data_IF_158385657718
#
_entry.id   IF_158385657718
#
_cell.length_a   1.000
_cell.length_b   1.000
_cell.length_c   1.000
_cell.angle_alpha   90.00
_cell.angle_beta   90.00
_cell.angle_gamma   90.00
#
_symmetry.space_group_name_H-M   'P 1'
#
loop_
_entity.id
_entity.type
_entity.pdbx_description
1 polymer ?
#
# COMPACT_ATOMS: atom_id res chain seq x y z
N UNK A 1 -16.63 26.53 -55.21
CA UNK A 1 -15.41 26.58 -55.79
C UNK A 1 -14.22 27.56 -55.24
N UNK A 2 -13.14 27.06 -55.72
CA UNK A 2 -11.50 27.43 -55.22
C UNK A 2 -11.05 28.15 -54.31
N UNK A 3 -10.47 27.18 -53.49
CA UNK A 3 -9.07 26.95 -53.49
C UNK A 3 -8.13 28.55 -53.88
N UNK A 4 -6.98 28.65 -53.39
CA UNK A 4 -5.50 29.39 -53.62
C UNK A 4 -5.08 29.67 -51.99
N UNK A 5 -4.59 29.26 -51.46
CA UNK A 5 -2.99 28.91 -51.74
C UNK A 5 -2.00 29.71 -52.29
N UNK A 6 -1.50 30.19 -50.88
CA UNK A 6 0.16 30.68 -51.89
C UNK A 6 0.70 30.91 -50.57
N UNK A 7 2.35 29.61 -50.30
CA UNK A 7 3.52 29.41 -51.20
C UNK A 7 4.36 30.38 -50.15
N UNK A 8 5.11 30.21 -49.00
CA UNK A 8 6.54 29.62 -48.97
C UNK A 8 7.57 30.24 -48.64
N UNK A 9 9.10 30.01 -48.09
CA UNK A 9 9.61 28.34 -47.94
C UNK A 9 10.14 28.62 -46.69
N UNK A 10 9.96 27.08 -45.96
CA UNK A 10 11.22 26.33 -45.78
C UNK A 10 12.65 27.01 -45.38
N UNK A 11 13.37 27.10 -44.37
CA UNK A 11 14.97 26.71 -43.87
C UNK A 11 14.36 26.08 -42.43
N UNK A 12 15.33 24.77 -42.83
CA UNK A 12 16.13 24.00 -43.16
C UNK A 12 17.01 24.02 -41.67
N UNK A 13 16.78 23.23 -40.98
CA UNK A 13 17.26 22.35 -39.74
C UNK A 13 18.56 21.97 -40.28
N UNK A 14 19.92 22.22 -39.28
CA UNK A 14 21.33 21.55 -39.96
C UNK A 14 21.35 20.62 -40.32
N UNK A 15 22.00 19.82 -41.51
CA UNK A 15 22.18 18.77 -41.97
C UNK A 15 23.51 18.19 -40.85
N UNK A 16 23.49 16.66 -40.85
CA UNK A 16 24.31 16.18 -40.39
C UNK A 16 25.80 15.90 -41.15
N UNK A 17 27.17 16.87 -40.43
CA UNK A 17 28.25 16.21 -41.03
C UNK A 17 29.11 15.44 -41.13
N UNK A 18 28.52 14.33 -42.20
CA UNK A 18 29.29 12.89 -42.17
C UNK A 18 30.45 13.13 -42.21
N UNK A 19 31.85 13.44 -41.05
CA UNK A 19 33.27 13.23 -41.95
C UNK A 19 33.57 12.21 -41.54
N UNK A 20 33.91 11.00 -42.29
CA UNK A 20 34.61 10.03 -41.63
C UNK A 20 36.10 10.48 -41.89
N UNK A 21 36.51 10.16 -40.69
CA UNK A 21 37.97 9.95 -40.31
C UNK A 21 38.20 8.77 -39.49
N UNK A 22 38.81 7.70 -40.65
CA UNK A 22 40.07 7.69 -40.87
C UNK A 22 40.86 6.71 -39.60
N UNK A 23 41.00 5.37 -40.23
CA UNK A 23 41.53 4.04 -39.61
C UNK A 23 42.74 4.33 -39.47
N UNK A 24 43.52 4.62 -38.52
CA UNK A 24 45.01 4.75 -38.42
C UNK A 24 45.81 4.45 -36.78
N UNK A 25 45.75 2.77 -36.92
CA UNK A 25 46.97 1.90 -36.44
C UNK A 25 47.59 2.77 -35.28
N UNK A 26 47.50 1.91 -34.34
CA UNK A 26 49.06 1.97 -33.14
C UNK A 26 49.16 3.08 -32.14
N UNK A 27 48.91 3.04 -30.83
CA UNK A 27 49.78 3.14 -29.88
C UNK A 27 49.19 3.38 -28.45
N UNK A 28 49.63 2.50 -27.70
CA UNK A 28 48.38 2.91 -26.53
C UNK A 28 48.95 3.97 -25.31
N UNK A 29 48.00 4.26 -25.15
CA UNK A 29 47.27 5.19 -23.65
C UNK A 29 47.06 4.34 -22.91
N UNK A 30 47.68 4.23 -21.69
CA UNK A 30 47.02 4.06 -20.18
C UNK A 30 46.22 5.45 -20.00
N UNK A 31 45.24 4.72 -20.05
CA UNK A 31 44.16 5.37 -19.86
C UNK A 31 43.70 5.24 -18.26
N UNK A 32 44.41 6.18 -17.33
CA UNK A 32 44.17 5.81 -16.34
C UNK A 32 42.95 5.89 -15.70
N UNK A 33 41.94 4.62 -15.23
CA UNK A 33 40.63 4.54 -14.57
C UNK A 33 40.95 5.80 -13.19
N UNK A 34 40.03 6.94 -13.79
CA UNK A 34 40.24 7.78 -12.91
C UNK A 34 38.50 7.54 -12.63
N UNK A 35 37.83 6.46 -11.68
CA UNK A 35 36.57 6.72 -11.55
C UNK A 35 36.06 8.03 -10.37
N UNK A 36 35.74 9.06 -10.92
CA UNK A 36 34.56 9.91 -10.09
C UNK A 36 33.59 9.33 -10.54
N UNK A 37 33.68 8.71 -9.01
CA UNK A 37 31.80 8.37 -8.71
C UNK A 37 31.21 9.81 -8.84
N UNK A 38 30.79 9.98 -9.73
CA UNK A 38 29.32 10.83 -9.36
C UNK A 38 28.15 10.23 -8.52
N UNK A 39 28.56 10.94 -7.48
CA UNK A 39 27.22 10.95 -6.42
C UNK A 39 26.85 11.88 -6.64
N UNK A 40 25.71 11.70 -7.92
CA UNK A 40 24.74 12.35 -7.67
C UNK A 40 23.50 12.37 -6.42
N UNK A 41 23.90 12.92 -5.68
CA UNK A 41 22.71 12.92 -4.60
C UNK A 41 21.20 13.30 -5.60
N UNK A 42 20.68 12.04 -5.49
CA UNK A 42 19.30 12.35 -6.22
C UNK A 42 18.50 13.00 -4.87
N UNK A 43 17.71 13.87 -5.68
CA UNK A 43 16.90 14.99 -4.26
C UNK A 43 16.39 13.49 -3.86
N UNK A 44 15.73 13.47 -2.32
CA UNK A 44 14.98 12.54 -1.43
C UNK A 44 13.38 13.08 -2.09
N UNK A 45 12.62 12.00 -3.29
CA UNK A 45 11.60 11.68 -3.58
C UNK A 45 11.24 11.95 -1.96
N UNK A 46 10.25 12.37 -1.56
CA UNK A 46 9.46 12.69 -0.64
C UNK A 46 8.47 11.76 -0.91
N UNK A 47 8.60 10.96 0.31
CA UNK A 47 7.73 9.80 -0.05
C UNK A 47 6.17 10.67 0.26
N UNK A 48 5.39 10.12 -0.81
CA UNK A 48 3.97 10.35 -1.03
C UNK A 48 3.62 10.88 0.38
N UNK A 49 2.94 11.93 0.77
CA UNK A 49 2.14 12.32 1.23
C UNK A 49 1.24 11.12 2.50
N UNK A 50 1.73 10.86 3.86
CA UNK A 50 0.90 9.96 4.49
C UNK A 50 -0.81 10.67 4.34
N UNK A 51 -1.44 9.58 3.13
CA UNK A 51 -2.98 10.31 2.98
C UNK A 51 -3.23 9.50 4.45
N UNK A 52 -4.22 10.23 5.45
CA UNK A 52 -4.49 9.60 6.55
C UNK A 52 -5.51 8.50 6.11
N UNK A 53 -5.63 7.68 5.97
CA UNK A 53 -6.71 6.30 5.70
C UNK A 53 -7.74 6.64 6.14
N UNK A 54 -8.73 6.57 5.89
CA UNK A 54 -10.01 7.16 6.53
C UNK A 54 -10.82 6.38 7.57
N UNK A 55 -9.92 5.08 8.32
CA UNK A 55 -9.59 4.47 8.89
C UNK A 55 -8.65 5.15 10.39
N UNK A 56 -8.81 6.63 10.58
CA UNK A 56 -7.67 6.45 11.62
C UNK A 56 -8.46 6.57 12.87
N UNK A 57 -9.85 6.63 13.02
CA UNK A 57 -10.24 6.75 14.13
C UNK A 57 -11.60 5.13 14.37
N UNK A 58 -11.43 4.75 15.20
CA UNK A 58 -12.48 4.21 15.41
C UNK A 58 -13.99 4.30 15.35
N UNK A 59 -14.92 3.85 15.06
CA UNK A 59 -16.08 3.76 15.00
C UNK A 59 -16.87 3.48 16.64
N UNK A 60 -17.46 4.54 17.11
CA UNK A 60 -18.66 4.00 18.38
C UNK A 60 -18.99 2.67 18.01
N UNK A 61 -19.56 2.06 19.01
CA UNK A 61 -20.27 0.52 19.16
C UNK A 61 -21.96 1.29 18.55
N UNK A 62 -22.27 1.34 17.65
CA UNK A 62 -23.85 1.73 17.27
C UNK A 62 -24.69 0.52 17.24
N UNK A 63 -25.73 0.00 17.80
CA UNK A 63 -26.96 -0.55 18.08
C UNK A 63 -27.96 -1.03 16.55
N UNK A 64 -28.08 0.67 16.12
CA UNK A 64 -28.72 0.53 14.97
C UNK A 64 -27.82 -0.15 13.52
N UNK A 65 -26.61 0.43 13.42
CA UNK A 65 -25.54 -0.17 12.49
C UNK A 65 -25.47 -1.66 13.10
N UNK A 66 -25.29 -2.09 13.94
CA UNK A 66 -25.23 -3.64 14.23
C UNK A 66 -26.61 -4.40 13.81
N UNK A 67 -27.64 -3.62 14.24
CA UNK A 67 -28.49 -4.27 13.32
C UNK A 67 -29.07 -4.44 11.99
N UNK A 68 -28.01 -3.83 11.35
CA UNK A 68 -27.91 -3.68 9.77
C UNK A 68 -26.68 -4.73 9.21
N UNK A 69 -25.79 -5.19 10.29
CA UNK A 69 -24.50 -5.63 9.70
C UNK A 69 -24.83 -6.99 9.26
N UNK A 70 -25.05 -7.41 8.01
CA UNK A 70 -24.83 -8.63 7.00
C UNK A 70 -23.25 -9.19 7.02
N UNK A 71 -22.10 -8.87 6.89
CA UNK A 71 -20.97 -9.58 7.10
C UNK A 71 -20.03 -9.05 8.02
N UNK A 72 -19.32 -10.12 8.55
CA UNK A 72 -18.23 -9.87 9.77
C UNK A 72 -16.93 -10.33 9.17
N UNK A 73 -16.00 -9.05 9.45
CA UNK A 73 -14.39 -9.35 9.00
C UNK A 73 -13.40 -8.69 10.03
N UNK A 74 -13.03 -10.03 10.35
CA UNK A 74 -11.86 -9.47 11.18
C UNK A 74 -10.53 -8.94 10.44
N UNK A 75 -9.96 -8.20 10.76
CA UNK A 75 -8.77 -7.58 10.49
C UNK A 75 -7.61 -8.17 11.56
N UNK A 76 -6.59 -8.81 10.54
CA UNK A 76 -4.95 -9.09 11.63
C UNK A 76 -4.02 -8.41 11.60
N UNK A 77 -3.27 -7.50 12.14
CA UNK A 77 -2.91 -6.90 11.49
C UNK A 77 -1.42 -7.82 11.98
N UNK A 78 -0.31 -7.07 11.08
CA UNK A 78 0.63 -8.27 10.98
C UNK A 78 1.61 -8.40 12.31
N UNK A 79 1.44 -7.28 13.56
CA UNK A 79 2.16 -7.76 14.95
C UNK A 79 1.44 -8.68 15.57
N UNK A 80 -0.09 -8.65 15.21
CA UNK A 80 -1.17 -9.53 16.68
C UNK A 80 -0.95 -10.43 15.66
N UNK A 81 -0.77 -10.69 14.18
CA UNK A 81 -1.28 -12.14 13.49
C UNK A 81 0.56 -13.03 13.85
N UNK A 82 1.35 -11.76 13.72
CA UNK A 82 2.90 -12.47 14.48
C UNK A 82 2.11 -14.00 16.18
N UNK A 83 1.40 -12.82 16.44
CA UNK A 83 1.72 -13.46 17.66
C UNK A 83 0.25 -14.68 17.91
N UNK A 84 -0.44 -14.68 17.01
CA UNK A 84 -1.58 -15.72 16.83
C UNK A 84 -0.94 -16.82 15.79
N UNK A 85 0.47 -16.38 15.23
CA UNK A 85 0.81 -17.94 14.07
C UNK A 85 0.98 -19.06 14.38
N UNK A 86 0.65 -19.46 15.54
CA UNK A 86 1.42 -20.67 16.40
C UNK A 86 -0.36 -21.31 16.57
N UNK A 87 -1.47 -20.59 16.69
CA UNK A 87 -2.87 -20.87 17.40
C UNK A 87 -3.30 -21.94 16.09
N UNK A 88 -3.30 -22.71 16.45
CA UNK A 88 -4.79 -23.80 15.47
C UNK A 88 -5.52 -23.23 14.96
N UNK A 89 -6.22 -23.93 13.95
CA UNK A 89 -7.41 -22.75 13.02
C UNK A 89 -8.48 -22.71 13.89
N UNK A 90 -8.58 -23.53 14.49
CA UNK A 90 -10.03 -23.70 15.61
C UNK A 90 -10.04 -22.73 16.57
N UNK A 91 -9.12 -22.40 17.06
CA UNK A 91 -8.53 -21.61 18.42
C UNK A 91 -9.01 -20.10 17.85
N UNK A 92 -8.42 -20.21 16.37
CA UNK A 92 -8.70 -18.80 15.75
C UNK A 92 -9.69 -18.73 15.20
N UNK A 93 -10.68 -19.14 15.02
CA UNK A 93 -11.84 -19.67 14.39
C UNK A 93 -13.25 -18.65 15.88
N UNK A 94 -12.53 -19.44 16.92
CA UNK A 94 -13.34 -19.15 18.32
C UNK A 94 -12.87 -18.22 18.91
N UNK A 95 -11.92 -17.47 18.68
CA UNK A 95 -11.73 -16.08 19.01
C UNK A 95 -11.70 -14.91 18.50
N UNK A 96 -12.24 -15.34 16.61
CA UNK A 96 -13.04 -14.15 16.16
C UNK A 96 -14.63 -13.92 16.43
N UNK A 97 -15.51 -15.64 16.24
CA UNK A 97 -16.81 -15.37 17.05
C UNK A 97 -16.72 -15.22 18.26
N UNK A 98 -15.61 -15.13 19.13
CA UNK A 98 -15.73 -14.27 20.68
C UNK A 98 -15.66 -12.84 20.30
N UNK A 99 -14.90 -12.44 19.67
CA UNK A 99 -14.70 -10.68 19.71
C UNK A 99 -16.00 -10.32 18.99
N UNK A 100 -16.29 -11.01 17.64
CA UNK A 100 -17.73 -10.47 17.05
C UNK A 100 -18.87 -10.50 17.93
N UNK A 101 -18.80 -11.96 18.49
CA UNK A 101 -20.13 -11.90 19.91
C UNK A 101 -19.99 -10.76 21.23
N UNK A 102 -18.90 -10.26 21.23
CA UNK A 102 -18.38 -8.96 21.73
C UNK A 102 -17.43 -8.15 21.35
N UNK A 103 -18.70 -7.23 20.12
CA UNK A 103 -18.18 -6.20 19.30
C UNK A 103 -18.02 -4.85 19.88
N UNK A 104 -18.92 -4.34 21.13
CA UNK A 104 -19.01 -3.63 21.74
C UNK A 104 -17.77 -3.38 22.80
N UNK A 105 -17.46 -4.08 23.50
CA UNK A 105 -15.62 -4.15 23.85
C UNK A 105 -14.03 -4.20 23.10
N UNK A 106 -14.63 -4.37 21.71
CA UNK A 106 -13.68 -4.42 20.75
C UNK A 106 -12.65 -2.83 20.65
N UNK A 107 -11.29 -2.59 20.60
CA UNK A 107 -10.49 -1.84 20.92
C UNK A 107 -10.39 -1.10 19.53
N UNK A 108 -11.05 -2.10 18.44
CA UNK A 108 -11.00 -1.13 16.76
C UNK A 108 -12.08 -1.86 16.32
N UNK A 109 -13.09 -0.86 16.19
CA UNK A 109 -14.30 -1.17 15.57
C UNK A 109 -14.34 -0.10 14.33
N UNK A 110 -15.14 -0.70 13.09
CA UNK A 110 -15.20 0.03 11.73
C UNK A 110 -16.80 -0.52 11.65
N UNK A 111 -17.58 0.34 11.15
CA UNK A 111 -18.59 -0.15 10.17
C UNK A 111 -18.56 0.49 8.24
N UNK A 112 -18.73 -0.08 7.74
CA UNK A 112 -18.55 -0.61 5.95
C UNK A 112 -19.43 -0.34 5.56
N UNK A 113 -19.91 1.05 5.18
CA UNK A 113 -21.40 0.54 4.40
C UNK A 113 -21.26 -0.23 3.59
N UNK A 114 -21.91 -1.41 3.01
CA UNK A 114 -21.80 -2.43 1.79
C UNK A 114 -23.54 -1.84 0.88
N UNK A 115 -23.45 -2.73 -0.38
CA UNK A 115 -24.62 -2.68 -0.88
C UNK A 115 -26.06 -2.76 0.12
N UNK A 116 -26.31 -4.05 1.25
CA UNK A 116 -27.31 -4.26 1.21
C UNK A 116 -27.22 -4.12 3.06
N UNK A 117 -26.52 -3.66 3.38
CA UNK A 117 -26.51 -3.09 4.87
C UNK A 117 -24.76 -2.37 5.28
N UNK A 118 -24.50 -2.60 6.80
CA UNK A 118 -23.00 -2.77 7.01
C UNK A 118 -22.16 -3.93 6.83
N UNK A 119 -20.94 -4.05 6.93
CA UNK A 119 -19.89 -4.67 7.10
C UNK A 119 -19.03 -4.48 8.66
N UNK A 120 -19.16 -5.16 9.98
CA UNK A 120 -18.49 -4.80 10.62
C UNK A 120 -17.01 -5.37 10.26
N UNK A 121 -16.15 -4.63 10.42
CA UNK A 121 -14.92 -4.78 10.72
C UNK A 121 -14.17 -4.34 11.91
N UNK A 122 -13.25 -6.07 12.43
CA UNK A 122 -12.77 -5.62 13.60
C UNK A 122 -10.81 -6.04 13.57
N UNK A 123 -10.71 -4.78 13.87
CA UNK A 123 -9.15 -4.64 13.97
C UNK A 123 -8.66 -5.79 15.21
N UNK A 124 -7.70 -6.75 15.29
CA UNK A 124 -7.36 -7.36 16.37
C UNK A 124 -6.34 -6.20 16.83
N UNK A 125 -6.82 -6.14 17.81
CA UNK A 125 -5.76 -5.15 18.89
C UNK A 125 -5.36 -6.42 19.97
N UNK A 126 -3.67 -6.04 20.76
CA UNK A 126 -3.46 -6.75 21.55
C UNK A 126 -4.34 -6.65 22.57
N UNK A 127 -4.89 -5.76 23.02
CA UNK A 127 -5.65 -5.96 24.16
C UNK A 127 -7.27 -6.76 23.87
N UNK A 128 -7.66 -6.94 22.52
CA UNK A 128 -8.37 -8.23 22.50
C UNK A 128 -7.89 -9.36 22.66
N UNK A 129 -6.41 -9.78 22.61
CA UNK A 129 -5.88 -10.65 22.54
C UNK A 129 -5.53 -11.35 24.00
N UNK A 130 -5.30 -10.03 24.83
CA UNK A 130 -5.37 -10.59 26.29
C UNK A 130 -6.50 -11.02 26.81
N UNK A 131 -7.65 -10.00 26.68
CA UNK A 131 -9.20 -10.24 27.00
C UNK A 131 -9.47 -11.74 26.69
N UNK A 132 -9.77 -12.33 25.39
CA UNK A 132 -10.40 -13.09 25.01
C UNK A 132 -9.33 -14.39 24.92
N UNK A 133 -7.81 -14.53 25.58
CA UNK A 133 -7.13 -15.28 25.91
C UNK A 133 -7.29 -16.63 26.58
N UNK A 134 -7.87 -15.48 28.23
CA UNK A 134 -7.82 -16.07 29.27
C UNK A 134 -9.68 -17.16 29.13
N UNK A 135 -10.05 -16.29 28.32
CA UNK A 135 -11.69 -17.17 27.84
C UNK A 135 -11.37 -18.17 27.10
N UNK A 136 -10.61 -18.07 26.08
CA UNK A 136 -10.23 -19.28 24.48
C UNK A 136 -10.04 -20.32 25.89
N UNK A 137 -9.08 -20.31 26.70
CA UNK A 137 -8.69 -21.48 27.12
C UNK A 137 -9.21 -22.22 28.22
N UNK A 138 -10.46 -21.47 28.77
CA UNK A 138 -11.76 -22.02 29.92
C UNK A 138 -12.59 -22.63 28.98
N UNK A 139 -13.09 -22.74 27.69
CA UNK A 139 -13.75 -23.18 26.71
C UNK A 139 -13.12 -24.73 26.24
N UNK A 140 -12.52 -25.43 26.94
CA UNK A 140 -11.78 -26.39 25.89
C UNK A 140 -11.87 -27.23 26.96
#
# INVERSE_FOLDING_TARGET
MLFTEGSGPRSAGPRPICRRLGYRSGMGYIWALRTEAATLAAPSRQAPSSVPLPFLMPDPFDPYREALVVEEVTLWPGATRAAAGDWEPTRRRRFERLLHAEAASAAELHYVRVHTGFSRQITVQVADLDRLTGRLTSDA
#
